data_IF_584287358776
#
_entry.id   IF_584287358776
#
_cell.length_a   1.000
_cell.length_b   1.000
_cell.length_c   1.000
_cell.angle_alpha   90.00
_cell.angle_beta   90.00
_cell.angle_gamma   90.00
#
_symmetry.space_group_name_H-M   'P 1'
#
loop_
_entity.id
_entity.type
_entity.pdbx_description
1 polymer ?
#
# COMPACT_ATOMS: atom_id res chain seq x y z
N UNK A 1 29.41 -38.32 33.01
CA UNK A 1 30.52 -39.38 32.28
C UNK A 1 29.96 -39.79 30.97
N UNK A 2 30.42 -39.62 29.45
CA UNK A 2 29.91 -40.17 28.91
C UNK A 2 29.62 -41.78 28.69
N UNK A 3 28.69 -42.86 28.28
CA UNK A 3 28.94 -43.14 26.89
C UNK A 3 27.71 -43.93 26.07
N UNK A 4 28.03 -43.24 24.63
CA UNK A 4 26.79 -44.36 23.43
C UNK A 4 27.16 -45.71 23.56
N UNK A 5 25.77 -46.45 23.81
CA UNK A 5 26.10 -47.47 22.35
C UNK A 5 24.38 -47.68 22.36
N UNK A 6 24.14 -48.13 21.11
CA UNK A 6 23.24 -48.90 20.26
C UNK A 6 21.45 -48.78 21.24
N UNK A 7 20.54 -49.28 20.17
CA UNK A 7 19.28 -49.65 20.62
C UNK A 7 18.60 -49.66 19.43
N UNK A 8 19.29 -50.42 18.29
CA UNK A 8 17.98 -51.45 18.26
C UNK A 8 16.68 -50.89 18.41
N UNK A 9 15.89 -50.71 16.98
CA UNK A 9 15.05 -51.39 16.73
C UNK A 9 13.79 -52.35 17.61
N UNK A 10 12.91 -51.77 17.97
CA UNK A 10 11.62 -52.83 18.00
C UNK A 10 11.13 -51.88 19.02
N UNK A 11 9.19 -51.48 18.86
CA UNK A 11 8.56 -51.39 19.80
C UNK A 11 7.68 -50.21 19.78
N UNK A 12 6.51 -50.12 18.86
CA UNK A 12 5.76 -49.70 19.17
C UNK A 12 5.43 -48.03 19.58
N UNK A 13 5.27 -47.33 19.48
CA UNK A 13 4.89 -45.97 20.14
C UNK A 13 4.15 -45.37 19.38
N UNK A 14 2.72 -45.41 18.85
CA UNK A 14 1.62 -44.29 18.58
C UNK A 14 2.09 -43.07 19.09
N UNK A 15 2.72 -42.49 18.05
CA UNK A 15 3.40 -40.65 18.38
C UNK A 15 2.15 -40.39 16.72
N UNK A 16 0.82 -39.61 17.96
CA UNK A 16 0.24 -38.28 17.07
C UNK A 16 1.44 -37.34 16.55
N UNK A 17 1.16 -37.20 14.84
CA UNK A 17 1.19 -35.88 14.25
C UNK A 17 1.06 -36.27 13.14
N UNK A 18 0.26 -35.74 11.86
CA UNK A 18 0.18 -34.78 11.42
C UNK A 18 -1.26 -34.28 10.93
N UNK A 19 -1.43 -33.08 11.81
CA UNK A 19 -2.12 -32.02 11.17
C UNK A 19 -2.24 -31.45 9.90
N UNK A 20 -3.11 -31.32 8.96
CA UNK A 20 -3.25 -30.96 7.63
C UNK A 20 -3.84 -29.55 7.79
N UNK A 21 -2.76 -28.69 8.15
CA UNK A 21 -3.42 -27.29 8.17
C UNK A 21 -3.18 -26.78 6.51
N UNK A 22 -4.42 -26.85 5.88
CA UNK A 22 -4.45 -26.40 4.55
C UNK A 22 -4.49 -24.90 5.05
N UNK A 23 -3.65 -23.96 5.23
CA UNK A 23 -3.48 -22.41 4.62
C UNK A 23 -3.84 -22.19 3.33
N UNK A 24 -4.97 -21.51 3.39
CA UNK A 24 -5.41 -20.67 2.26
C UNK A 24 -4.28 -19.47 2.47
N UNK A 25 -3.44 -19.88 1.15
CA UNK A 25 -2.65 -18.11 1.69
C UNK A 25 -3.62 -16.88 0.75
N UNK A 26 -3.88 -15.94 1.33
CA UNK A 26 -4.44 -14.61 0.91
C UNK A 26 -3.01 -13.98 -0.40
N UNK A 27 -3.25 -14.56 -1.67
CA UNK A 27 -2.81 -13.62 -2.37
C UNK A 27 -3.35 -12.06 -2.10
N UNK A 28 -2.73 -11.09 -1.80
CA UNK A 28 -2.51 -9.87 -1.61
C UNK A 28 -2.24 -9.54 -3.27
N UNK A 29 -2.92 -9.32 -4.20
CA UNK A 29 -2.52 -8.60 -5.25
C UNK A 29 -2.42 -7.87 -5.39
N UNK A 30 -0.67 -7.47 -5.01
CA UNK A 30 -0.35 -6.16 -4.86
C UNK A 30 -0.71 -5.36 -6.41
N UNK A 31 -1.45 -4.27 -5.76
CA UNK A 31 -2.31 -2.93 -6.93
C UNK A 31 -1.22 -2.10 -6.57
N UNK A 32 0.32 -2.13 -7.63
CA UNK A 32 1.24 -0.91 -7.60
C UNK A 32 0.62 0.15 -8.45
N UNK A 33 -0.11 0.94 -8.35
CA UNK A 33 -0.59 2.33 -9.01
C UNK A 33 0.09 2.52 -9.78
N UNK A 34 0.41 1.82 -11.28
CA UNK A 34 1.23 2.50 -12.47
C UNK A 34 0.84 4.58 -12.28
N UNK A 35 1.74 4.75 -11.61
CA UNK A 35 1.78 5.99 -12.07
C UNK A 35 1.39 6.84 -13.64
N UNK A 36 0.23 7.54 -13.61
CA UNK A 36 0.64 8.87 -14.83
C UNK A 36 1.74 9.47 -14.94
N UNK A 37 2.15 9.39 -16.51
CA UNK A 37 3.69 10.28 -16.33
C UNK A 37 3.07 11.98 -16.41
N UNK A 38 4.31 12.34 -16.36
CA UNK A 38 4.07 14.08 -16.26
C UNK A 38 3.72 14.56 -17.24
N UNK A 39 2.50 15.76 -17.36
CA UNK A 39 2.49 16.20 -18.68
C UNK A 39 2.43 17.66 -18.16
N UNK A 40 3.36 18.42 -18.94
CA UNK A 40 4.03 20.07 -18.66
C UNK A 40 2.82 20.64 -19.47
N UNK A 41 2.52 20.14 -20.32
CA UNK A 41 0.89 21.33 -20.78
C UNK A 41 -0.46 21.45 -19.80
N UNK A 42 -0.53 20.57 -18.81
CA UNK A 42 -1.37 20.46 -18.02
C UNK A 42 -0.86 20.52 -16.15
N UNK A 43 0.51 20.86 -16.45
CA UNK A 43 1.06 20.86 -14.67
C UNK A 43 0.11 22.21 -14.16
N UNK A 44 0.08 23.01 -14.08
CA UNK A 44 -1.01 24.14 -13.79
C UNK A 44 -2.10 23.40 -12.78
N UNK A 45 -2.94 22.30 -14.10
CA UNK A 45 -4.19 22.26 -13.43
C UNK A 45 -4.07 21.05 -12.57
N UNK A 46 -2.77 19.99 -12.85
CA UNK A 46 -2.34 19.33 -12.00
C UNK A 46 -2.21 19.72 -10.25
N UNK A 47 -1.34 20.35 -10.32
CA UNK A 47 -0.97 21.17 -9.19
C UNK A 47 -2.12 21.58 -8.46
N UNK A 48 -3.05 22.61 -9.30
CA UNK A 48 -4.35 22.68 -7.98
C UNK A 48 -5.31 21.77 -7.93
N UNK A 49 -5.15 20.44 -8.76
CA UNK A 49 -6.16 19.20 -8.39
C UNK A 49 -5.43 19.10 -7.25
N UNK A 50 -3.89 18.74 -7.45
CA UNK A 50 -3.10 17.96 -5.73
C UNK A 50 -2.98 18.73 -4.39
N UNK A 51 -3.16 20.04 -4.92
CA UNK A 51 -3.50 21.38 -3.59
C UNK A 51 -4.84 21.14 -2.56
N UNK A 52 -6.01 21.12 -3.89
CA UNK A 52 -7.24 20.58 -3.82
C UNK A 52 -7.57 19.16 -3.12
N UNK A 53 -7.09 18.41 -3.53
CA UNK A 53 -6.78 17.12 -2.70
C UNK A 53 -6.21 16.77 -1.74
N UNK A 54 -5.29 17.19 -1.36
CA UNK A 54 -3.94 17.27 0.03
C UNK A 54 -4.81 18.30 0.69
N UNK A 55 -5.69 19.22 0.57
CA UNK A 55 -6.88 19.94 1.82
C UNK A 55 -7.68 18.79 1.88
N UNK A 56 -8.30 18.70 0.74
CA UNK A 56 -9.78 17.11 1.19
C UNK A 56 -8.96 15.81 1.60
N UNK A 57 -8.03 15.84 1.78
CA UNK A 57 -7.20 14.38 2.61
C UNK A 57 -7.36 14.65 3.86
N UNK A 58 -6.64 15.80 4.44
CA UNK A 58 -6.60 16.22 5.47
C UNK A 58 -8.02 16.64 6.66
N UNK A 59 -8.88 17.57 6.07
CA UNK A 59 -9.99 17.03 6.53
C UNK A 59 -10.96 15.93 6.95
N UNK A 60 -10.73 14.80 5.85
CA UNK A 60 -11.29 13.72 5.97
C UNK A 60 -10.30 12.44 6.84
N UNK A 61 -9.15 13.00 7.17
CA UNK A 61 -8.69 12.21 8.22
C UNK A 61 -8.82 12.57 9.71
N UNK A 62 -9.73 14.21 9.57
CA UNK A 62 -10.35 14.27 10.77
C UNK A 62 -12.14 13.59 10.96
N UNK A 63 -12.40 13.77 9.76
CA UNK A 63 -14.15 13.24 9.54
C UNK A 63 -13.83 11.70 8.71
N UNK A 64 -14.86 10.74 9.28
CA UNK A 64 -14.89 8.95 9.00
C UNK A 64 -15.72 9.10 7.34
N UNK A 65 -15.26 10.18 6.37
CA UNK A 65 -15.71 9.87 5.57
C UNK A 65 -15.66 9.08 3.91
N UNK A 66 -16.60 9.31 3.31
CA UNK A 66 -16.97 8.46 2.13
C UNK A 66 -16.03 8.80 0.95
N UNK A 67 -14.99 7.67 0.54
CA UNK A 67 -13.88 8.16 -0.53
C UNK A 67 -14.67 8.63 -1.47
N UNK A 68 -15.58 9.86 -2.32
CA UNK A 68 -15.70 9.59 -4.14
C UNK A 68 -14.24 9.58 -4.54
N UNK A 69 -13.76 9.31 -5.47
CA UNK A 69 -12.79 8.75 -6.54
C UNK A 69 -11.47 10.24 -6.21
N UNK A 70 -10.64 10.25 -5.74
CA UNK A 70 -9.82 11.54 -5.38
C UNK A 70 -8.98 11.77 -6.52
N UNK A 71 -8.66 12.81 -6.69
CA UNK A 71 -7.74 13.50 -7.84
C UNK A 71 -6.56 12.78 -8.01
N UNK A 72 -5.94 12.23 -6.66
CA UNK A 72 -4.88 11.19 -6.54
C UNK A 72 -4.94 10.01 -7.47
N UNK A 73 -6.08 9.35 -7.66
CA UNK A 73 -6.30 8.34 -8.83
C UNK A 73 -6.15 8.43 -10.26
N UNK A 74 -6.56 9.70 -10.65
CA UNK A 74 -6.01 10.19 -12.06
C UNK A 74 -4.88 10.75 -11.93
N UNK A 75 -4.03 10.44 -11.09
CA UNK A 75 -2.16 10.56 -10.82
C UNK A 75 -1.80 9.36 -10.69
N UNK A 76 -2.26 8.38 -10.43
CA UNK A 76 -2.12 6.80 -10.33
C UNK A 76 -1.22 6.67 -9.12
N UNK A 77 -1.65 7.98 -7.85
CA UNK A 77 -1.37 7.77 -6.48
C UNK A 77 -1.46 6.40 -6.03
N UNK A 78 -2.29 6.50 -5.89
CA UNK A 78 -3.65 5.26 -5.20
C UNK A 78 -4.63 4.68 -6.38
N UNK A 79 -5.02 3.00 -6.12
CA UNK A 79 -6.34 2.58 -6.72
C UNK A 79 -6.65 1.95 -5.69
N UNK A 80 -8.22 1.46 -5.59
CA UNK A 80 -9.22 0.91 -4.84
C UNK A 80 -9.55 2.23 -3.63
N UNK A 81 -10.69 1.63 -3.48
CA UNK A 81 -11.16 3.13 -2.07
C UNK A 81 -10.74 2.38 -0.79
N UNK A 82 -10.65 1.29 -0.03
CA UNK A 82 -10.15 0.36 0.87
C UNK A 82 -8.59 0.91 1.38
N UNK A 83 -8.12 0.67 -0.03
CA UNK A 83 -6.38 1.02 0.11
C UNK A 83 -6.39 2.31 0.25
N UNK A 84 -7.13 3.02 -0.21
CA UNK A 84 -6.80 4.40 -0.22
C UNK A 84 -7.38 4.72 0.58
N UNK A 85 -8.29 4.60 1.51
CA UNK A 85 -9.01 5.01 2.76
C UNK A 85 -8.17 4.79 3.93
N UNK A 86 -7.17 3.52 4.04
CA UNK A 86 -5.96 3.61 5.12
C UNK A 86 -4.76 4.10 4.83
N UNK A 87 -4.43 4.42 3.73
CA UNK A 87 -3.55 5.39 3.03
C UNK A 87 -3.78 6.71 3.08
N UNK A 88 -4.80 7.27 3.03
CA UNK A 88 -5.45 8.59 3.77
C UNK A 88 -5.25 8.76 5.54
N UNK A 89 -5.98 7.79 6.40
CA UNK A 89 -5.46 8.03 7.44
C UNK A 89 -4.09 7.80 8.52
N UNK A 90 -3.44 6.95 7.09
CA UNK A 90 -1.86 6.81 7.55
C UNK A 90 -1.25 7.82 7.67
N UNK A 91 -1.62 9.33 7.03
CA UNK A 91 -0.96 10.42 6.63
C UNK A 91 0.11 10.25 5.25
N UNK A 92 0.12 8.98 4.70
CA UNK A 92 1.45 8.55 3.63
C UNK A 92 0.56 9.33 1.95
N UNK A 93 -0.72 9.69 2.20
CA UNK A 93 -1.56 9.30 0.76
C UNK A 93 -0.83 11.05 1.19
N UNK A 94 -0.87 11.67 1.55
CA UNK A 94 -0.70 13.75 1.75
C UNK A 94 0.94 13.64 1.43
N UNK A 95 2.15 12.75 1.64
CA UNK A 95 2.99 12.56 1.39
C UNK A 95 3.45 12.26 -0.58
N UNK A 96 2.60 11.27 -0.75
CA UNK A 96 2.54 11.10 -1.85
C UNK A 96 2.16 12.15 -2.82
N UNK A 97 1.09 12.85 -2.43
CA UNK A 97 0.54 14.18 -3.18
C UNK A 97 1.71 15.23 -3.32
N UNK A 98 2.47 15.49 -2.08
CA UNK A 98 3.44 16.58 -2.21
C UNK A 98 4.82 15.75 -2.97
N UNK A 99 5.36 14.77 -3.20
CA UNK A 99 6.09 14.03 -3.92
C UNK A 99 5.63 14.30 -5.25
N UNK A 100 4.84 14.08 -5.46
CA UNK A 100 3.91 14.42 -6.80
C UNK A 100 3.99 15.65 -7.22
N UNK A 101 3.84 16.70 -6.78
CA UNK A 101 3.95 18.01 -7.05
C UNK A 101 4.92 18.52 -7.28
N UNK A 102 6.11 17.87 -6.51
CA UNK A 102 7.36 18.33 -6.17
C UNK A 102 8.22 17.66 -7.87
N UNK A 103 7.74 16.13 -8.41
CA UNK A 103 8.02 15.68 -9.35
C UNK A 103 7.31 16.68 -10.62
N UNK A 104 6.43 16.98 -10.11
CA UNK A 104 5.94 17.99 -11.43
C UNK A 104 6.70 19.41 -11.36
N UNK A 105 7.09 19.79 -10.70
CA UNK A 105 7.59 21.14 -10.35
C UNK A 105 8.88 21.15 -11.18
N UNK A 106 9.83 19.85 -10.71
CA UNK A 106 11.10 19.93 -11.33
C UNK A 106 11.14 19.72 -12.81
N UNK A 107 10.27 18.66 -13.17
CA UNK A 107 10.04 18.07 -14.65
C UNK A 107 9.34 19.46 -15.05
N UNK A 108 8.55 20.28 -15.03
CA UNK A 108 8.09 21.06 -15.88
C UNK A 108 8.98 22.33 -15.72
N UNK A 109 9.42 22.35 -14.84
CA UNK A 109 10.55 23.61 -14.50
C UNK A 109 9.93 24.64 -13.95
N UNK A 110 8.95 24.86 -12.73
CA UNK A 110 7.81 25.17 -12.36
C UNK A 110 8.44 25.55 -11.17
N UNK A 111 8.56 26.98 -10.49
CA UNK A 111 8.86 27.36 -8.81
C UNK A 111 7.79 27.01 -8.12
#
# INVERSE_FOLDING_TARGET
>A
MNSRFTKTQRGLLVLSATTAILAVSGMSMADEAARHPVNCATAEGDLRAIAAEKKHAQDQQVESAIAITPAGALLGLVTGTEKKRLTMLSGDYVKQLDQRADEIKTTCNIQ
#
